data_IF_427201451553
#
_entry.id   IF_427201451553
#
_cell.length_a   1.000
_cell.length_b   1.000
_cell.length_c   1.000
_cell.angle_alpha   90.00
_cell.angle_beta   90.00
_cell.angle_gamma   90.00
#
_symmetry.space_group_name_H-M   'P 1'
#
loop_
_entity.id
_entity.type
_entity.pdbx_description
1 polymer ?
#
# COMPACT_ATOMS: atom_id res chain seq x y z
N UNK A 1 43.40 29.21 15.90
CA UNK A 1 42.01 28.62 16.07
C UNK A 1 41.90 27.02 15.67
N UNK A 2 42.28 26.08 17.00
CA UNK A 2 42.84 24.93 16.87
C UNK A 2 42.41 24.34 17.61
N UNK A 3 42.34 24.50 19.24
CA UNK A 3 42.40 24.09 20.64
C UNK A 3 41.04 24.35 21.27
N UNK A 4 40.12 24.63 20.80
CA UNK A 4 38.73 24.67 21.48
C UNK A 4 38.31 23.19 20.86
N UNK A 5 38.54 22.94 19.80
CA UNK A 5 37.18 22.01 19.43
C UNK A 5 38.52 20.51 19.56
N UNK A 6 39.27 20.29 20.58
CA UNK A 6 40.11 19.52 20.89
C UNK A 6 39.41 18.76 22.02
N UNK A 7 39.39 19.86 22.97
CA UNK A 7 38.50 20.15 24.10
C UNK A 7 37.15 19.69 24.52
N UNK A 8 36.47 20.24 23.69
CA UNK A 8 34.71 19.80 22.86
C UNK A 8 34.46 18.22 22.99
N UNK A 9 35.75 18.19 21.88
CA UNK A 9 35.71 16.04 21.55
C UNK A 9 36.38 15.59 22.84
N UNK A 10 37.29 16.15 23.69
CA UNK A 10 37.94 14.93 24.51
C UNK A 10 36.34 15.12 25.87
N UNK A 11 35.92 16.35 26.05
CA UNK A 11 34.58 16.13 26.92
C UNK A 11 33.51 15.38 26.66
N UNK A 12 33.61 14.99 25.06
CA UNK A 12 32.26 14.51 24.48
C UNK A 12 32.55 13.02 25.11
N UNK A 13 34.08 12.31 24.76
CA UNK A 13 34.36 11.19 24.88
C UNK A 13 34.36 10.76 26.24
N UNK A 14 34.85 11.58 27.20
CA UNK A 14 34.43 11.08 28.61
C UNK A 14 32.99 11.03 28.97
N UNK A 15 32.00 12.06 28.61
CA UNK A 15 30.54 12.08 28.56
C UNK A 15 30.25 10.27 28.00
N UNK A 16 30.11 10.20 27.15
CA UNK A 16 30.21 9.09 26.13
C UNK A 16 30.88 7.45 27.33
N UNK A 17 31.97 7.64 27.78
CA UNK A 17 32.35 6.54 28.33
C UNK A 17 31.36 6.53 29.97
N UNK A 18 31.24 7.55 30.50
CA UNK A 18 30.77 7.72 31.96
C UNK A 18 29.58 7.25 31.71
N UNK A 19 28.73 7.32 30.26
CA UNK A 19 27.33 7.01 30.08
C UNK A 19 27.12 5.48 29.84
N UNK A 20 28.09 4.73 29.20
CA UNK A 20 28.91 3.54 28.56
C UNK A 20 28.46 2.68 29.88
N UNK A 21 29.55 3.39 31.17
CA UNK A 21 29.48 2.59 32.18
C UNK A 21 28.38 2.75 33.25
N UNK A 22 27.51 3.62 33.28
CA UNK A 22 26.11 3.82 33.56
C UNK A 22 25.14 2.68 32.94
N UNK A 23 25.39 2.46 32.19
CA UNK A 23 24.56 1.65 31.23
C UNK A 23 24.53 -0.10 31.61
N UNK A 24 26.10 0.00 31.41
CA UNK A 24 26.77 -1.49 31.88
C UNK A 24 26.44 -1.76 33.03
N UNK A 25 26.06 -0.84 34.34
CA UNK A 25 26.29 -0.87 35.83
C UNK A 25 24.50 -1.20 35.88
N UNK A 26 23.64 -0.45 35.05
CA UNK A 26 22.56 -0.84 35.28
C UNK A 26 21.99 -1.76 34.71
N UNK A 27 21.93 -2.75 33.96
CA UNK A 27 22.04 -3.85 32.82
C UNK A 27 22.78 -4.93 34.24
N UNK A 28 23.52 -4.90 34.86
CA UNK A 28 24.30 -5.92 35.80
C UNK A 28 22.75 -5.73 37.02
N UNK A 29 22.47 -4.31 37.63
CA UNK A 29 21.84 -4.32 38.47
C UNK A 29 20.38 -5.11 38.06
N UNK A 30 19.71 -4.72 36.81
CA UNK A 30 18.61 -5.49 36.72
C UNK A 30 18.99 -7.02 36.13
N UNK A 31 19.93 -7.50 36.21
CA UNK A 31 20.48 -8.90 36.62
C UNK A 31 20.52 -9.40 35.20
N UNK A 32 20.45 -9.05 34.06
CA UNK A 32 20.97 -9.04 32.40
C UNK A 32 22.57 -8.97 32.50
N UNK A 33 22.84 -10.28 32.55
CA UNK A 33 24.45 -10.55 32.43
C UNK A 33 23.83 -10.23 30.58
N UNK A 34 25.32 -10.25 29.81
CA UNK A 34 25.93 -9.30 28.71
C UNK A 34 25.74 -10.85 27.65
N UNK A 35 25.68 -11.67 28.23
CA UNK A 35 25.59 -13.46 27.56
C UNK A 35 24.17 -13.53 27.56
N UNK A 36 23.24 -13.09 28.01
CA UNK A 36 21.68 -13.09 27.78
C UNK A 36 21.39 -12.02 26.82
N UNK A 37 21.88 -10.71 26.42
CA UNK A 37 21.46 -10.38 25.51
C UNK A 37 22.04 -10.91 24.32
N UNK A 38 23.58 -11.57 24.00
CA UNK A 38 24.06 -11.70 23.20
C UNK A 38 22.87 -13.60 22.61
N UNK A 39 23.00 -13.98 23.32
CA UNK A 39 21.96 -15.34 23.52
C UNK A 39 20.14 -14.42 22.68
N UNK A 40 19.93 -13.52 23.56
CA UNK A 40 18.50 -13.20 22.97
C UNK A 40 18.51 -12.17 20.77
N UNK A 41 19.74 -12.28 20.83
CA UNK A 41 20.44 -11.36 19.65
C UNK A 41 21.02 -12.65 18.85
N UNK A 42 21.93 -13.35 19.02
CA UNK A 42 21.90 -14.70 18.39
C UNK A 42 20.16 -15.39 18.08
N UNK A 43 19.24 -15.33 18.87
CA UNK A 43 17.75 -15.59 18.22
C UNK A 43 17.52 -15.65 17.17
N UNK A 44 17.35 -16.82 16.36
CA UNK A 44 17.58 -17.10 15.00
C UNK A 44 16.74 -15.97 14.28
N UNK A 45 17.53 -15.87 13.45
CA UNK A 45 17.28 -15.15 12.07
C UNK A 45 15.43 -15.30 11.54
N UNK A 46 14.71 -14.30 12.38
CA UNK A 46 13.32 -14.46 11.86
C UNK A 46 13.30 -14.36 10.37
N UNK A 47 13.22 -15.44 9.58
CA UNK A 47 12.99 -15.01 8.23
C UNK A 47 11.49 -14.84 8.60
N UNK A 48 10.89 -13.51 8.32
CA UNK A 48 9.80 -13.14 8.25
C UNK A 48 8.89 -14.11 6.94
N UNK A 49 7.79 -15.29 7.68
CA UNK A 49 7.23 -15.80 6.94
C UNK A 49 5.94 -14.78 5.69
N UNK A 50 6.23 -13.64 5.77
CA UNK A 50 5.19 -13.31 4.66
C UNK A 50 5.18 -14.24 3.74
N UNK A 51 3.96 -15.49 4.03
CA UNK A 51 3.21 -15.71 2.93
C UNK A 51 2.40 -14.67 2.63
N UNK A 52 3.17 -13.91 0.80
CA UNK A 52 2.03 -13.41 0.44
C UNK A 52 0.39 -14.03 0.52
N UNK A 53 -0.53 -13.20 1.31
CA UNK A 53 -1.71 -13.58 0.88
C UNK A 53 -2.47 -13.83 -0.37
N UNK A 54 -3.01 -15.22 -0.96
CA UNK A 54 -3.30 -15.61 -2.32
C UNK A 54 -4.59 -14.73 -2.12
N UNK A 55 -4.96 -13.77 -2.77
CA UNK A 55 -6.24 -13.27 -3.72
C UNK A 55 -6.88 -14.53 -4.38
N UNK A 56 -7.89 -15.12 -3.70
CA UNK A 56 -8.90 -15.50 -4.78
C UNK A 56 -8.99 -15.37 -6.23
N UNK A 57 -9.36 -16.58 -6.84
CA UNK A 57 -9.06 -16.30 -8.54
C UNK A 57 -10.59 -15.36 -8.90
N UNK A 58 -10.54 -14.07 -9.14
CA UNK A 58 -11.49 -13.00 -10.09
C UNK A 58 -11.73 -11.86 -8.75
N UNK A 59 -10.77 -12.60 -7.73
CA UNK A 59 -10.75 -11.06 -6.85
C UNK A 59 -9.28 -10.26 -7.09
N UNK A 60 -9.61 -8.86 -6.88
CA UNK A 60 -8.89 -7.69 -6.78
C UNK A 60 -8.67 -6.55 -5.80
N UNK A 61 -7.72 -6.18 -5.84
CA UNK A 61 -7.34 -5.98 -4.10
C UNK A 61 -7.88 -4.52 -4.26
N UNK A 62 -8.40 -3.31 -3.49
CA UNK A 62 -9.28 -2.32 -3.69
C UNK A 62 -8.93 -1.75 -2.18
N UNK A 63 -9.14 0.06 -2.55
CA UNK A 63 -8.94 0.67 -1.04
C UNK A 63 -10.08 0.30 -0.62
N UNK A 64 -9.78 0.22 1.08
CA UNK A 64 -11.10 0.46 2.10
C UNK A 64 -12.43 0.86 1.81
N UNK A 65 -12.34 2.23 1.68
CA UNK A 65 -12.70 3.62 0.95
C UNK A 65 -12.15 4.12 -0.10
N UNK A 66 -13.44 4.44 -0.85
CA UNK A 66 -13.11 5.24 -2.24
C UNK A 66 -13.92 6.33 -2.40
N UNK A 67 -13.55 7.60 -2.86
CA UNK A 67 -15.02 8.55 -3.27
C UNK A 67 -15.56 8.59 -4.51
N UNK A 68 -16.45 8.35 -4.84
CA UNK A 68 -17.08 8.78 -6.17
C UNK A 68 -17.45 10.61 -6.07
N UNK A 69 -16.89 10.89 -6.96
CA UNK A 69 -16.76 12.55 -7.52
C UNK A 69 -18.15 12.63 -7.77
N UNK A 70 -18.70 13.63 -8.24
CA UNK A 70 -20.01 13.81 -8.59
C UNK A 70 -20.50 13.68 -9.89
N UNK A 71 -19.28 13.98 -11.12
CA UNK A 71 -19.43 13.66 -12.13
C UNK A 71 -18.82 11.78 -12.61
N UNK A 72 -18.52 10.81 -11.09
CA UNK A 72 -18.77 9.53 -11.43
C UNK A 72 -20.11 9.40 -11.10
N UNK A 73 -20.87 9.83 -9.95
CA UNK A 73 -22.19 9.97 -9.74
C UNK A 73 -23.27 10.01 -11.09
N UNK A 74 -22.83 11.17 -11.97
CA UNK A 74 -23.65 11.43 -12.68
C UNK A 74 -23.24 10.18 -14.24
N UNK A 75 -21.97 10.03 -14.15
CA UNK A 75 -21.63 8.76 -14.80
C UNK A 75 -22.74 7.30 -14.59
N UNK A 76 -22.55 7.08 -13.23
CA UNK A 76 -23.35 6.06 -12.98
C UNK A 76 -25.04 5.86 -13.24
N UNK A 77 -25.37 7.28 -13.22
CA UNK A 77 -26.68 7.75 -13.34
C UNK A 77 -27.01 7.35 -15.25
N UNK A 78 -25.77 8.00 -15.92
CA UNK A 78 -25.71 7.40 -17.33
C UNK A 78 -26.22 6.30 -17.87
N UNK A 79 -25.62 5.47 -17.39
CA UNK A 79 -25.58 4.00 -17.88
C UNK A 79 -26.53 2.88 -16.78
N UNK A 80 -26.66 3.89 -15.49
CA UNK A 80 -28.15 2.54 -14.99
C UNK A 80 -29.34 3.31 -14.78
N UNK A 81 -29.65 4.48 -15.05
CA UNK A 81 -30.63 5.31 -15.02
C UNK A 81 -30.91 6.20 -13.80
N UNK A 82 -31.84 6.90 -13.70
CA UNK A 82 -32.14 7.71 -12.30
C UNK A 82 -33.27 7.54 -11.68
N UNK A 83 -34.39 7.12 -12.37
CA UNK A 83 -35.12 5.97 -11.98
C UNK A 83 -36.43 7.15 -12.49
N UNK A 84 -36.37 7.48 -13.66
CA UNK A 84 -37.35 8.22 -14.75
C UNK A 84 -37.78 9.61 -14.43
N UNK A 85 -36.32 10.34 -14.51
CA UNK A 85 -36.05 11.78 -14.16
C UNK A 85 -35.33 11.51 -15.76
N UNK A 86 -34.03 11.83 -15.56
CA UNK A 86 -33.27 12.43 -16.63
C UNK A 86 -32.27 11.22 -17.48
N UNK A 87 -32.56 10.48 -17.40
CA UNK A 87 -31.62 9.26 -17.68
C UNK A 87 -32.08 8.06 -17.71
N UNK A 88 -33.77 8.11 -17.31
CA UNK A 88 -34.43 6.96 -17.67
C UNK A 88 -34.84 6.03 -16.37
N UNK A 89 -35.15 4.67 -16.07
CA UNK A 89 -35.74 3.90 -15.41
C UNK A 89 -34.11 3.29 -15.14
N UNK A 90 -34.44 2.69 -13.72
CA UNK A 90 -33.16 1.98 -13.46
C UNK A 90 -32.57 0.44 -13.73
N UNK A 91 -31.68 0.46 -13.68
CA UNK A 91 -30.97 -0.94 -15.01
C UNK A 91 -30.11 -1.45 -14.48
N UNK A 92 -29.56 -2.47 -14.45
CA UNK A 92 -28.62 -3.38 -13.56
C UNK A 92 -27.57 -3.00 -14.52
N UNK A 93 -26.20 -2.30 -13.63
CA UNK A 93 -24.65 -1.80 -13.53
C UNK A 93 -23.86 -3.26 -13.55
N UNK A 94 -22.41 -2.81 -14.32
CA UNK A 94 -21.59 -4.17 -13.54
C UNK A 94 -20.43 -2.97 -13.02
N UNK A 95 -20.14 -3.71 -12.25
CA UNK A 95 -19.07 -2.44 -11.64
C UNK A 95 -17.78 -3.75 -11.71
N UNK A 96 -16.25 -3.41 -12.59
CA UNK A 96 -15.33 -4.12 -12.31
C UNK A 96 -14.00 -3.57 -12.15
N UNK A 97 -12.60 -3.84 -11.82
CA UNK A 97 -11.70 -3.20 -11.99
C UNK A 97 -10.61 -3.22 -13.33
N UNK A 98 -10.44 -2.92 -13.50
CA UNK A 98 -9.27 -2.80 -14.90
C UNK A 98 -9.06 -1.86 -15.82
N UNK A 99 -8.84 -1.95 -16.75
CA UNK A 99 -8.21 -1.20 -17.73
C UNK A 99 -9.24 -0.53 -18.89
N UNK A 100 -9.23 0.53 -19.31
CA UNK A 100 -10.40 0.60 -20.33
C UNK A 100 -9.13 2.01 -20.94
N UNK A 101 -9.42 1.57 -22.48
CA UNK A 101 -9.08 2.88 -23.36
C UNK A 101 -9.85 3.67 -23.83
N UNK A 102 -9.63 5.12 -23.22
CA UNK A 102 -10.19 6.13 -23.82
C UNK A 102 -10.47 6.81 -25.20
N UNK A 103 -11.35 7.76 -25.79
CA UNK A 103 -11.38 8.04 -27.22
C UNK A 103 -10.39 8.89 -27.54
N UNK A 104 -9.24 9.05 -26.28
CA UNK A 104 -8.17 9.61 -27.06
C UNK A 104 -6.84 9.22 -26.80
N UNK A 105 -6.96 7.85 -26.61
CA UNK A 105 -5.81 6.68 -26.72
C UNK A 105 -4.97 6.84 -25.40
N UNK A 106 -5.91 7.57 -24.65
CA UNK A 106 -4.88 7.24 -23.35
C UNK A 106 -5.35 6.04 -22.49
N UNK A 107 -4.81 5.21 -21.72
CA UNK A 107 -5.53 4.33 -20.70
C UNK A 107 -5.64 4.53 -19.39
N UNK A 108 -6.88 4.46 -18.42
CA UNK A 108 -7.21 4.22 -17.18
C UNK A 108 -7.19 3.20 -16.52
N UNK A 109 -6.67 3.09 -15.69
CA UNK A 109 -6.72 1.68 -14.61
C UNK A 109 -7.52 2.33 -13.63
N UNK A 110 -8.94 1.39 -13.39
CA UNK A 110 -9.52 1.64 -12.04
C UNK A 110 -10.72 0.83 -11.51
N UNK A 111 -11.33 1.47 -11.07
CA UNK A 111 -13.06 0.94 -10.84
C UNK A 111 -13.69 1.68 -12.27
N UNK A 112 -14.42 0.77 -13.01
CA UNK A 112 -15.23 1.13 -14.04
C UNK A 112 -17.02 0.61 -14.14
N UNK A 113 -17.43 1.13 -14.74
CA UNK A 113 -19.14 0.22 -15.21
C UNK A 113 -19.01 0.06 -16.18
N UNK A 114 -20.19 -0.45 -16.68
CA UNK A 114 -21.21 -0.50 -18.22
C UNK A 114 -22.13 -1.17 -17.95
N UNK A 115 -23.71 -1.09 -18.86
CA UNK A 115 -24.58 -1.32 -18.64
C UNK A 115 -24.61 -2.90 -18.62
N UNK A 116 -25.43 -3.93 -17.98
CA UNK A 116 -25.60 -5.16 -17.90
C UNK A 116 -26.53 -5.32 -18.70
N UNK A 117 -27.39 -4.81 -19.25
CA UNK A 117 -28.13 -5.00 -20.67
C UNK A 117 -27.01 -4.79 -22.32
N UNK A 118 -26.39 -3.85 -22.51
CA UNK A 118 -25.79 -3.60 -23.11
C UNK A 118 -24.68 -3.22 -23.03
N UNK A 119 -23.64 -4.16 -22.69
CA UNK A 119 -22.16 -4.14 -22.59
C UNK A 119 -21.55 -3.78 -23.66
N UNK A 120 -21.85 -3.84 -24.89
CA UNK A 120 -21.66 -3.35 -26.04
C UNK A 120 -21.47 -1.54 -26.15
N UNK A 121 -21.94 -1.25 -25.47
CA UNK A 121 -22.11 0.35 -25.31
C UNK A 121 -20.98 1.24 -24.33
N UNK A 122 -20.29 0.45 -23.85
CA UNK A 122 -18.72 0.80 -23.59
C UNK A 122 -18.52 1.00 -22.08
N UNK A 123 -17.94 1.43 -21.42
CA UNK A 123 -17.87 1.40 -19.88
C UNK A 123 -16.96 2.81 -19.72
N UNK A 124 -17.60 3.19 -18.62
CA UNK A 124 -16.97 4.55 -17.75
C UNK A 124 -16.02 4.51 -16.88
N UNK A 125 -14.93 4.86 -16.61
CA UNK A 125 -14.05 4.85 -15.25
C UNK A 125 -14.87 5.46 -14.45
N UNK A 126 -15.21 4.97 -13.15
CA UNK A 126 -15.53 6.37 -12.09
C UNK A 126 -14.57 6.58 -10.73
N UNK A 127 -13.73 5.86 -10.85
CA UNK A 127 -12.54 6.06 -9.94
C UNK A 127 -11.43 5.48 -10.50
N UNK A 128 -10.39 6.38 -11.10
CA UNK A 128 -9.38 5.80 -11.42
C UNK A 128 -8.22 5.85 -10.48
N UNK A 129 -7.71 4.62 -10.35
CA UNK A 129 -6.39 4.04 -8.74
C UNK A 129 -4.78 4.87 -9.50
N UNK A 130 -4.54 5.25 -8.80
CA UNK A 130 -3.02 5.46 -8.24
C UNK A 130 -2.33 4.77 -8.83
N UNK A 131 -1.33 5.16 -10.09
CA UNK A 131 -0.06 4.16 -10.59
C UNK A 131 0.37 3.51 -9.34
N UNK A 132 0.53 3.72 -8.58
CA UNK A 132 1.80 2.99 -7.57
C UNK A 132 0.87 1.95 -7.04
N UNK A 133 -0.52 1.92 -7.33
CA UNK A 133 -1.49 0.58 -6.86
C UNK A 133 -1.44 -0.82 -7.98
N UNK A 134 -0.80 -0.08 -9.32
CA UNK A 134 -0.68 -0.90 -10.48
C UNK A 134 0.64 -2.13 -10.10
N UNK A 135 1.47 -1.74 -9.44
CA UNK A 135 2.83 -2.51 -9.74
C UNK A 135 2.77 -3.50 -9.13
N UNK A 136 1.86 -3.49 -7.96
CA UNK A 136 1.69 -5.20 -7.14
C UNK A 136 0.69 -5.76 -7.93
N UNK A 137 -0.07 -5.32 -8.67
CA UNK A 137 -0.60 -6.33 -9.47
C UNK A 137 -0.40 -7.30 -10.74
N UNK A 138 0.87 -6.91 -10.82
CA UNK A 138 1.92 -7.37 -12.01
C UNK A 138 2.72 -8.23 -11.52
N UNK A 139 3.12 -8.71 -10.03
CA UNK A 139 4.31 -9.38 -9.20
C UNK A 139 3.51 -10.53 -9.34
N UNK A 140 2.54 -11.41 -9.65
CA UNK A 140 1.86 -12.10 -9.00
C UNK A 140 2.15 -13.51 -10.13
N UNK A 141 2.84 -13.46 -11.05
CA UNK A 141 2.85 -14.44 -12.33
C UNK A 141 4.70 -14.31 -13.11
N UNK A 142 5.35 -15.00 -12.61
CA UNK A 142 6.50 -15.53 -14.09
C UNK A 142 7.74 -15.73 -13.14
N UNK A 143 6.77 -17.28 -12.55
CA UNK A 143 7.69 -18.69 -12.15
C UNK A 143 8.01 -19.40 -12.49
N UNK A 144 7.43 -19.99 -14.08
CA UNK A 144 7.22 -21.31 -14.27
C UNK A 144 8.45 -21.53 -15.08
N UNK A 145 9.68 -22.32 -14.42
CA UNK A 145 10.88 -23.12 -14.74
C UNK A 145 10.30 -24.47 -15.96
N UNK A 146 10.77 -23.57 -17.76
CA UNK A 146 11.64 -25.28 -18.08
C UNK A 146 13.22 -24.91 -17.94
#
# INVERSE_FOLDING_TARGET
MFREDAEVAMAAYAERDALQKKLDAALELAGFRGAMIDDLLKGDKIEAVSQPYKLPDGYVLVPQQMLLSTDAMESLCFHCGDGGFAFGDFTDGLLWVGEIENDDGTKTYGLNITTAEYPDEGSANISEFAAQLRADATKGGSDDKR
#
